data_IF_420457200213
#
_entry.id   IF_420457200213
#
_cell.length_a   1.000
_cell.length_b   1.000
_cell.length_c   1.000
_cell.angle_alpha   90.00
_cell.angle_beta   90.00
_cell.angle_gamma   90.00
#
_symmetry.space_group_name_H-M   'P 1'
#
loop_
_entity.id
_entity.type
_entity.pdbx_description
1 polymer ?
#
# COMPACT_ATOMS: atom_id res chain seq x y z
N UNK A 1 13.80 -12.36 20.67
CA UNK A 1 12.46 -12.49 20.42
C UNK A 1 11.75 -12.15 19.45
N UNK A 2 12.21 -11.07 18.22
CA UNK A 2 12.24 -9.67 17.28
C UNK A 2 12.15 -10.45 16.13
N UNK A 3 12.95 -11.91 15.78
CA UNK A 3 13.04 -12.80 14.52
C UNK A 3 12.40 -13.60 14.09
N UNK A 4 11.66 -14.17 14.81
CA UNK A 4 10.44 -15.03 14.67
C UNK A 4 8.93 -14.73 14.08
N UNK A 5 8.88 -13.57 13.93
CA UNK A 5 7.76 -12.56 13.40
C UNK A 5 7.52 -12.44 12.33
N UNK A 6 9.05 -12.22 11.69
CA UNK A 6 9.51 -11.95 9.70
C UNK A 6 9.36 -13.75 9.36
N UNK A 7 9.56 -14.31 10.30
CA UNK A 7 10.01 -15.90 9.79
C UNK A 7 8.14 -16.51 9.39
N UNK A 8 7.47 -16.16 10.21
CA UNK A 8 5.94 -16.47 10.54
C UNK A 8 5.42 -15.52 9.29
N UNK A 9 5.22 -14.59 8.80
CA UNK A 9 5.14 -13.98 7.69
C UNK A 9 5.09 -14.46 6.63
N UNK A 10 6.61 -14.85 6.45
CA UNK A 10 6.88 -15.23 4.93
C UNK A 10 6.34 -16.77 5.01
N UNK A 11 6.73 -17.71 6.00
CA UNK A 11 5.94 -18.92 5.85
C UNK A 11 4.22 -19.40 5.84
N UNK A 12 3.50 -18.34 6.11
CA UNK A 12 2.44 -18.20 5.32
C UNK A 12 1.94 -17.27 4.13
N UNK A 13 2.76 -17.03 3.57
CA UNK A 13 2.96 -17.07 1.94
C UNK A 13 3.07 -17.37 1.46
N UNK A 14 3.98 -18.32 1.97
CA UNK A 14 4.43 -19.68 0.96
C UNK A 14 3.81 -21.16 1.32
N UNK A 15 2.75 -21.21 2.13
CA UNK A 15 2.28 -22.11 2.55
C UNK A 15 0.95 -22.25 1.72
N UNK A 16 0.13 -20.88 1.05
CA UNK A 16 -1.04 -20.83 0.47
C UNK A 16 -0.88 -21.58 -1.23
N UNK A 17 0.33 -21.85 -1.58
CA UNK A 17 0.45 -22.24 -3.16
C UNK A 17 -0.14 -23.43 -3.78
N UNK A 18 -0.25 -24.84 -2.58
CA UNK A 18 -0.46 -25.52 -3.26
C UNK A 18 -2.23 -25.78 -3.52
N UNK A 19 -3.12 -25.27 -3.08
CA UNK A 19 -4.56 -25.42 -2.62
C UNK A 19 -5.30 -24.82 -4.19
N UNK A 20 -4.70 -24.26 -4.93
CA UNK A 20 -5.30 -23.70 -5.82
C UNK A 20 -6.11 -24.74 -7.27
N UNK A 21 -6.02 -26.03 -6.89
CA UNK A 21 -6.73 -27.02 -7.64
C UNK A 21 -8.33 -26.96 -7.61
N UNK A 22 -9.11 -26.14 -6.92
CA UNK A 22 -10.96 -26.14 -6.83
C UNK A 22 -11.30 -24.98 -6.94
N UNK A 23 -10.50 -23.71 -6.57
CA UNK A 23 -10.93 -22.52 -6.87
C UNK A 23 -11.84 -21.85 -7.58
N UNK A 24 -12.81 -21.73 -8.06
CA UNK A 24 -13.14 -20.84 -9.55
C UNK A 24 -12.83 -19.41 -9.35
N UNK A 25 -11.65 -19.39 -9.90
CA UNK A 25 -10.73 -18.11 -10.11
C UNK A 25 -9.67 -18.11 -10.11
N UNK A 26 -8.66 -16.91 -10.11
CA UNK A 26 -6.99 -16.90 -10.57
C UNK A 26 -6.67 -16.76 -9.18
N UNK A 27 -5.29 -17.65 -9.62
CA UNK A 27 -4.66 -16.90 -7.87
C UNK A 27 -2.84 -17.04 -8.69
N UNK A 28 -2.33 -15.45 -8.15
CA UNK A 28 -1.05 -15.37 -8.30
C UNK A 28 -0.62 -14.46 -7.43
N UNK A 29 0.57 -14.06 -8.03
CA UNK A 29 1.86 -12.73 -7.05
C UNK A 29 1.19 -11.18 -7.57
N UNK A 30 1.81 -10.86 -7.07
CA UNK A 30 1.91 -9.15 -7.16
C UNK A 30 3.03 -8.66 -6.37
N UNK A 31 3.51 -8.07 -7.43
CA UNK A 31 4.85 -7.10 -6.64
C UNK A 31 4.71 -5.81 -7.14
N UNK A 32 5.05 -4.86 -6.59
CA UNK A 32 5.85 -3.02 -6.97
C UNK A 32 6.09 -2.25 -6.09
N UNK A 33 5.86 -0.71 -6.19
CA UNK A 33 6.32 0.19 -5.22
C UNK A 33 5.34 1.03 -5.16
N UNK A 34 5.16 1.67 -3.94
CA UNK A 34 4.17 2.59 -3.31
C UNK A 34 4.91 4.05 -2.93
N UNK A 35 4.25 4.90 -3.75
CA UNK A 35 4.91 5.99 -3.70
C UNK A 35 3.84 6.70 -2.65
N UNK A 36 4.06 6.96 -1.51
CA UNK A 36 2.65 7.00 -0.56
C UNK A 36 3.53 8.94 -0.29
N UNK A 37 2.26 9.44 0.38
CA UNK A 37 2.47 10.89 0.99
C UNK A 37 0.92 10.97 1.84
N UNK A 38 1.38 12.06 2.97
CA UNK A 38 0.23 12.01 3.27
C UNK A 38 -0.84 13.27 2.81
N UNK A 39 -1.77 13.45 3.21
CA UNK A 39 -2.57 14.29 2.99
C UNK A 39 -3.68 15.17 4.04
N UNK A 40 -4.67 16.38 4.31
CA UNK A 40 -5.05 16.72 5.18
C UNK A 40 -4.12 17.78 5.61
N UNK A 41 -4.57 18.06 7.36
CA UNK A 41 -3.95 19.19 7.71
C UNK A 41 -2.56 19.47 8.08
N UNK A 42 -1.96 17.64 8.33
CA UNK A 42 -0.40 17.70 8.71
C UNK A 42 0.47 17.49 7.42
N UNK A 43 -0.07 16.50 6.50
CA UNK A 43 0.10 16.89 4.63
C UNK A 43 0.52 18.10 4.30
N UNK A 44 0.11 18.67 4.71
CA UNK A 44 -0.07 20.44 4.02
C UNK A 44 1.22 20.84 4.86
N UNK A 45 1.22 20.98 6.11
CA UNK A 45 2.42 21.75 7.18
C UNK A 45 3.80 20.64 6.88
N UNK A 46 3.71 19.41 6.42
CA UNK A 46 5.13 18.64 6.01
C UNK A 46 5.26 18.91 4.95
N UNK A 47 4.78 19.01 3.59
CA UNK A 47 4.96 18.96 2.23
C UNK A 47 4.72 17.52 1.66
N UNK A 48 4.21 17.51 0.43
CA UNK A 48 4.05 16.57 -0.31
C UNK A 48 4.89 15.25 -1.00
N UNK A 49 5.98 15.55 0.39
CA UNK A 49 7.19 14.58 -0.36
C UNK A 49 7.37 13.50 -0.62
N UNK A 50 7.16 12.38 -1.50
CA UNK A 50 6.94 10.94 -1.44
C UNK A 50 7.63 10.03 -0.87
N UNK A 51 7.39 9.04 -0.22
CA UNK A 51 8.31 7.72 0.11
C UNK A 51 7.93 7.31 -0.68
N UNK A 52 9.60 6.23 -1.28
CA UNK A 52 8.93 4.79 -1.72
C UNK A 52 9.22 3.31 -0.84
N UNK A 53 8.07 2.91 -1.22
CA UNK A 53 8.16 1.67 -0.09
C UNK A 53 7.50 0.71 -1.03
N UNK A 54 8.09 -0.63 -0.77
CA UNK A 54 7.41 -1.97 -1.25
C UNK A 54 5.81 -2.06 -1.25
N UNK A 55 5.49 -2.91 -2.40
CA UNK A 55 4.05 -3.57 -2.20
C UNK A 55 4.12 -5.29 -2.63
N UNK A 56 3.85 -5.93 -2.11
CA UNK A 56 3.92 -7.46 -2.92
C UNK A 56 2.84 -8.25 -1.88
N UNK A 57 2.40 -9.06 -2.59
CA UNK A 57 0.68 -9.76 -2.40
C UNK A 57 0.82 -10.88 -3.00
N UNK A 58 -0.23 -11.77 -2.56
CA UNK A 58 -0.45 -12.99 -2.67
C UNK A 58 -2.36 -12.06 -3.38
N UNK A 59 -2.66 -12.41 -4.89
CA UNK A 59 -3.85 -11.84 -5.54
C UNK A 59 -4.56 -13.15 -5.94
N UNK A 60 -6.16 -12.84 -5.52
CA UNK A 60 -6.93 -13.71 -6.07
C UNK A 60 -8.45 -12.70 -6.93
N UNK A 61 -8.55 -13.33 -7.85
CA UNK A 61 -9.52 -13.02 -8.85
C UNK A 61 -10.67 -13.94 -9.47
N UNK A 62 -11.91 -13.45 -8.52
CA UNK A 62 -12.84 -14.75 -9.08
C UNK A 62 -13.70 -13.83 -10.10
N UNK A 63 -14.03 -14.57 -11.53
CA UNK A 63 -15.17 -13.36 -12.57
C UNK A 63 -16.17 -14.35 -12.28
N UNK A 64 -17.02 -12.64 -12.19
CA UNK A 64 -18.81 -12.74 -12.42
C UNK A 64 -19.07 -13.23 -13.61
N UNK A 65 -18.41 -12.68 -14.64
CA UNK A 65 -18.97 -13.00 -16.07
C UNK A 65 -17.70 -12.54 -16.39
N UNK A 66 -17.73 -12.51 -18.03
CA UNK A 66 -16.04 -12.77 -19.04
C UNK A 66 -15.57 -11.65 -18.77
N UNK A 67 -16.22 -10.30 -18.33
CA UNK A 67 -15.85 -8.78 -18.28
C UNK A 67 -15.78 -8.11 -16.68
N UNK A 68 -16.37 -9.12 -15.98
CA UNK A 68 -16.50 -8.42 -14.44
C UNK A 68 -15.78 -9.46 -13.42
N UNK A 69 -14.80 -9.17 -12.81
CA UNK A 69 -14.17 -9.68 -11.37
C UNK A 69 -14.39 -9.32 -10.13
N UNK A 70 -14.15 -9.89 -8.86
CA UNK A 70 -13.70 -9.64 -7.90
C UNK A 70 -11.98 -9.44 -7.99
N UNK A 71 -11.59 -8.52 -7.74
CA UNK A 71 -10.06 -8.79 -7.65
C UNK A 71 -9.75 -8.20 -6.31
N UNK A 72 -9.19 -9.60 -5.17
CA UNK A 72 -8.96 -9.13 -3.99
C UNK A 72 -7.64 -9.75 -3.62
N UNK A 73 -6.92 -9.97 -2.55
CA UNK A 73 -5.99 -10.54 -2.12
C UNK A 73 -5.10 -9.85 -0.56
N UNK A 74 -4.16 -10.79 -0.28
CA UNK A 74 -3.39 -10.28 0.83
C UNK A 74 -2.26 -9.92 0.90
N UNK A 75 -1.53 -8.77 1.04
CA UNK A 75 -0.23 -8.49 1.01
C UNK A 75 0.22 -7.47 2.27
N UNK A 76 1.84 -7.16 1.92
CA UNK A 76 2.49 -6.30 2.79
C UNK A 76 2.64 -5.03 1.25
N UNK A 77 1.95 -4.19 2.43
CA UNK A 77 2.19 -2.84 1.68
C UNK A 77 2.69 -1.71 2.63
N UNK A 78 3.82 -1.12 2.33
CA UNK A 78 4.74 0.11 3.04
C UNK A 78 4.15 1.61 2.55
N UNK A 79 3.53 2.31 3.59
CA UNK A 79 3.09 3.63 3.32
C UNK A 79 3.92 4.55 4.19
N UNK A 80 3.53 6.06 4.22
CA UNK A 80 4.26 6.94 4.96
C UNK A 80 4.38 8.23 4.23
N UNK A 81 5.65 9.20 4.59
CA UNK A 81 5.87 10.10 3.92
C UNK A 81 7.45 10.82 4.15
N UNK A 82 7.71 11.64 3.53
CA UNK A 82 9.07 12.61 3.96
C UNK A 82 8.87 13.68 3.92
N UNK A 83 9.14 14.70 4.92
CA UNK A 83 8.80 15.69 5.40
C UNK A 83 10.24 16.55 5.50
N UNK A 84 10.46 17.95 5.20
CA UNK A 84 11.59 18.49 5.38
C UNK A 84 11.41 19.77 6.31
N UNK A 85 12.01 19.88 7.32
CA UNK A 85 12.17 20.85 8.52
C UNK A 85 13.48 21.92 8.67
N UNK A 86 12.67 22.86 8.96
CA UNK A 86 14.15 23.61 8.81
C UNK A 86 14.61 24.00 10.53
N UNK A 87 15.26 23.75 11.64
CA UNK A 87 15.81 23.94 12.73
C UNK A 87 16.15 25.57 12.50
N UNK A 88 15.48 25.81 13.76
CA UNK A 88 16.06 27.41 14.21
C UNK A 88 16.67 27.45 15.69
N UNK A 89 17.45 28.46 15.94
CA UNK A 89 17.66 29.05 17.33
C UNK A 89 16.85 29.35 17.95
N UNK A 90 16.75 29.76 19.69
CA UNK A 90 15.86 30.64 19.79
C UNK A 90 15.79 32.42 19.77
N UNK A 91 16.55 32.60 18.56
CA UNK A 91 16.94 33.46 18.14
C UNK A 91 16.59 33.64 17.33
N UNK A 92 16.15 33.02 16.05
CA UNK A 92 15.58 33.13 14.74
C UNK A 92 16.43 32.38 13.67
N UNK A 93 18.00 32.13 14.15
CA UNK A 93 18.98 31.40 13.62
C UNK A 93 18.67 30.28 12.39
N UNK A 94 19.18 29.97 11.21
CA UNK A 94 18.71 28.79 10.88
C UNK A 94 19.88 27.90 11.65
N UNK A 95 19.27 26.79 11.81
CA UNK A 95 20.82 25.61 12.62
C UNK A 95 20.49 24.33 11.76
N UNK A 96 20.06 24.59 10.91
CA UNK A 96 20.15 23.07 9.86
C UNK A 96 18.64 22.66 9.25
N UNK A 97 18.97 22.02 8.44
CA UNK A 97 17.73 21.23 7.48
C UNK A 97 17.45 20.03 7.98
N UNK A 98 16.51 18.95 8.25
CA UNK A 98 15.97 18.05 8.89
C UNK A 98 15.44 17.42 7.88
N UNK A 99 15.49 16.05 7.75
CA UNK A 99 14.41 14.98 6.69
C UNK A 99 13.96 14.18 7.92
N UNK A 100 12.53 14.30 7.61
CA UNK A 100 12.16 13.65 8.66
C UNK A 100 11.39 12.28 8.12
N UNK A 101 11.63 11.59 8.27
CA UNK A 101 10.74 10.29 7.50
C UNK A 101 9.88 9.49 8.50
N UNK A 102 8.64 9.45 8.07
CA UNK A 102 7.26 8.27 8.65
C UNK A 102 6.92 7.51 7.76
N UNK A 103 7.35 6.34 8.81
CA UNK A 103 7.18 4.67 7.67
C UNK A 103 6.36 4.31 8.35
N UNK A 104 5.58 3.78 7.74
CA UNK A 104 4.44 2.68 8.19
C UNK A 104 4.00 1.61 7.31
N UNK A 105 3.58 0.18 7.94
CA UNK A 105 3.85 -1.32 7.61
C UNK A 105 2.42 -1.39 7.53
N UNK A 106 1.68 -2.09 6.79
CA UNK A 106 0.44 -2.74 6.69
C UNK A 106 0.52 -3.97 6.12
N UNK A 107 -0.46 -4.93 6.83
CA UNK A 107 -1.40 -5.79 5.65
C UNK A 107 -2.39 -5.28 4.75
N UNK A 108 -2.96 -5.43 3.73
CA UNK A 108 -3.59 -4.73 2.92
C UNK A 108 -4.17 -5.90 2.46
N UNK A 109 -5.97 -5.72 2.39
CA UNK A 109 -6.86 -6.69 1.55
C UNK A 109 -7.65 -5.80 0.31
N UNK A 110 -7.17 -5.72 0.01
CA UNK A 110 -8.38 -4.96 -1.49
C UNK A 110 -9.27 -5.85 -2.01
N UNK A 111 -10.93 -4.98 -2.19
CA UNK A 111 -11.84 -5.76 -2.38
C UNK A 111 -12.36 -5.06 -3.88
N UNK A 112 -11.61 -5.31 -4.71
CA UNK A 112 -11.78 -4.60 -5.83
C UNK A 112 -12.92 -5.00 -7.20
N UNK A 113 -13.76 -4.16 -7.31
CA UNK A 113 -14.24 -4.65 -8.80
C UNK A 113 -13.27 -4.16 -9.76
N UNK A 114 -13.00 -5.20 -10.47
CA UNK A 114 -12.56 -5.45 -11.96
C UNK A 114 -12.96 -5.23 -12.98
N UNK A 115 -13.49 -4.10 -14.37
CA UNK A 115 -14.01 -4.46 -15.37
C UNK A 115 -12.55 -4.71 -16.57
N UNK A 116 -12.62 -5.43 -17.32
CA UNK A 116 -11.73 -5.79 -18.32
C UNK A 116 -12.95 -5.85 -19.62
N UNK A 117 -11.99 -5.23 -20.56
CA UNK A 117 -12.03 -5.12 -22.17
C UNK A 117 -11.05 -5.57 -22.88
N UNK A 118 -11.21 -6.38 -24.03
CA UNK A 118 -10.43 -6.76 -24.72
C UNK A 118 -9.64 -5.50 -25.47
N UNK A 119 -8.71 -5.48 -25.85
CA UNK A 119 -7.98 -4.14 -27.07
C UNK A 119 -7.18 -4.56 -28.07
N UNK A 120 -6.52 -5.78 -28.43
CA UNK A 120 -6.27 -6.07 -29.05
C UNK A 120 -5.18 -7.60 -29.30
N UNK A 121 -6.22 -8.12 -30.17
CA UNK A 121 -6.45 -9.96 -29.63
C UNK A 121 -6.63 -10.40 -28.52
N UNK A 122 -5.35 -11.14 -27.48
CA UNK A 122 -5.84 -11.34 -26.59
C UNK A 122 -5.63 -11.05 -25.16
N UNK A 123 -5.23 -9.37 -25.43
CA UNK A 123 -4.59 -8.34 -24.58
C UNK A 123 -5.67 -7.76 -24.07
N UNK A 124 -6.04 -7.67 -22.91
CA UNK A 124 -7.18 -6.74 -22.03
C UNK A 124 -6.34 -5.29 -21.01
N UNK A 125 -7.56 -4.30 -21.74
CA UNK A 125 -7.07 -3.47 -20.89
C UNK A 125 -8.00 -3.46 -19.35
N UNK A 126 -7.92 -3.08 -18.35
CA UNK A 126 -8.50 -3.24 -16.95
C UNK A 126 -8.22 -1.85 -16.49
N UNK A 127 -9.65 -1.75 -15.72
CA UNK A 127 -10.27 -0.54 -14.67
C UNK A 127 -10.27 -1.12 -13.34
N UNK A 128 -10.30 -0.54 -11.94
CA UNK A 128 -10.84 -1.66 -10.89
C UNK A 128 -11.24 -0.37 -9.74
N UNK A 129 -12.14 -0.74 -8.80
CA UNK A 129 -12.12 0.26 -8.10
C UNK A 129 -12.95 -0.64 -6.89
N UNK A 130 -12.77 -0.39 -5.42
CA UNK A 130 -13.06 -0.69 -4.22
C UNK A 130 -12.57 -0.25 -2.92
N UNK A 131 -13.05 -0.84 -2.05
CA UNK A 131 -12.83 -0.85 -0.34
C UNK A 131 -11.41 -1.31 -0.23
N UNK A 132 -10.21 -0.44 0.42
CA UNK A 132 -9.12 -1.02 0.70
C UNK A 132 -9.13 -1.45 2.81
N UNK A 133 -8.76 -2.51 2.68
CA UNK A 133 -8.88 -2.88 4.46
C UNK A 133 -6.86 -2.84 4.87
N UNK A 134 -6.78 -1.66 5.32
CA UNK A 134 -5.39 -2.00 5.90
C UNK A 134 -5.52 -2.32 7.32
N UNK A 135 -4.34 -3.54 7.66
CA UNK A 135 -3.97 -3.47 9.13
C UNK A 135 -2.69 -3.18 9.55
N UNK A 136 -2.66 -2.29 10.25
CA UNK A 136 -1.00 -1.64 10.24
C UNK A 136 -0.11 -2.45 11.29
N UNK A 137 1.27 -3.23 11.28
CA UNK A 137 1.68 -3.50 11.38
C UNK A 137 2.77 -2.78 12.61
N UNK A 138 3.55 -1.52 12.12
CA UNK A 138 4.62 -1.22 12.70
C UNK A 138 4.13 0.42 11.81
N UNK A 139 4.34 1.24 12.84
CA UNK A 139 4.50 2.91 12.70
C UNK A 139 5.95 3.21 13.30
N UNK A 140 7.10 4.09 12.69
CA UNK A 140 8.36 4.52 12.90
C UNK A 140 8.13 5.88 12.62
N UNK A 141 9.09 6.75 13.22
CA UNK A 141 9.66 8.16 12.57
C UNK A 141 11.04 8.15 12.94
N UNK A 142 11.24 8.65 11.75
CA UNK A 142 12.75 8.87 11.70
C UNK A 142 13.34 10.50 11.57
N UNK A 143 14.15 11.41 12.26
CA UNK A 143 14.63 12.87 11.87
C UNK A 143 16.27 12.35 12.27
N UNK A 144 16.45 13.39 11.39
CA UNK A 144 18.12 13.72 10.93
C UNK A 144 18.88 14.42 12.23
N UNK A 145 17.66 14.94 12.39
CA UNK A 145 18.23 15.93 13.87
C UNK A 145 18.06 15.71 15.09
N UNK A 146 16.71 14.77 15.41
CA UNK A 146 15.91 14.39 16.35
C UNK A 146 17.08 13.11 17.50
N UNK A 147 17.68 12.34 16.94
CA UNK A 147 18.35 11.72 17.53
C UNK A 147 17.49 9.59 17.23
N UNK A 148 17.39 8.96 17.96
CA UNK A 148 17.27 7.58 17.66
C UNK A 148 15.70 7.10 16.78
N UNK A 149 15.52 6.64 16.49
CA UNK A 149 13.97 6.03 15.40
C UNK A 149 12.95 6.17 16.99
N UNK A 150 11.99 6.57 16.17
CA UNK A 150 10.61 6.37 17.79
C UNK A 150 9.62 5.66 17.15
N UNK A 151 9.23 4.62 18.05
CA UNK A 151 7.98 3.68 17.65
C UNK A 151 6.59 4.64 17.71
N UNK A 152 5.85 4.77 16.89
CA UNK A 152 4.47 5.16 16.40
C UNK A 152 3.44 4.34 16.68
N UNK A 153 3.86 2.87 16.93
CA UNK A 153 3.43 1.58 16.80
C UNK A 153 1.52 1.80 17.93
N UNK A 154 2.12 2.48 19.21
CA UNK A 154 0.82 2.02 20.00
C UNK A 154 0.11 4.07 19.70
N UNK A 155 0.13 4.46 19.24
CA UNK A 155 -0.27 5.79 18.91
C UNK A 155 -1.50 6.04 18.05
N UNK A 156 -1.30 5.30 17.16
CA UNK A 156 -2.19 5.40 15.92
C UNK A 156 -3.20 3.73 15.63
N UNK A 157 -3.95 4.38 15.51
CA UNK A 157 -5.29 2.81 14.89
C UNK A 157 -4.58 2.21 14.03
N UNK A 158 -5.19 1.06 14.44
CA UNK A 158 -4.44 -0.66 14.09
C UNK A 158 -5.16 -0.95 12.94
N UNK A 159 -6.27 -0.24 12.30
CA UNK A 159 -7.38 -0.33 11.49
C UNK A 159 -7.18 0.70 10.35
N UNK A 160 -7.06 0.84 9.02
CA UNK A 160 -7.42 1.59 8.02
C UNK A 160 -8.16 1.53 6.97
N UNK A 161 -9.14 2.55 7.10
CA UNK A 161 -10.45 2.07 5.97
C UNK A 161 -10.27 3.07 5.05
N UNK A 162 -10.36 2.73 3.05
CA UNK A 162 -9.48 3.38 2.29
C UNK A 162 -10.38 3.01 1.07
N UNK A 163 -10.22 3.82 0.04
CA UNK A 163 -10.09 3.82 -1.54
C UNK A 163 -9.47 3.39 -2.53
N UNK A 164 -9.29 2.18 -3.29
CA UNK A 164 -8.27 2.28 -4.37
C UNK A 164 -8.96 2.27 -5.77
N UNK A 165 -8.76 2.64 -6.58
CA UNK A 165 -8.92 2.66 -7.79
C UNK A 165 -7.71 2.91 -9.11
N UNK A 166 -7.80 1.59 -10.01
CA UNK A 166 -6.32 1.38 -10.94
C UNK A 166 -6.69 1.23 -11.99
N UNK A 167 -5.96 0.87 -13.19
CA UNK A 167 -5.71 0.80 -14.16
C UNK A 167 -4.83 0.07 -14.49
N UNK A 168 -4.82 -1.04 -15.60
CA UNK A 168 -4.04 -1.71 -16.11
C UNK A 168 -4.10 -2.52 -17.41
N UNK A 169 -2.80 -2.89 -17.78
CA UNK A 169 -2.89 -4.00 -18.88
C UNK A 169 -2.94 -5.25 -18.89
N UNK A 170 -3.11 -6.37 -19.28
CA UNK A 170 -3.08 -8.04 -19.28
C UNK A 170 -2.51 -8.37 -20.23
N UNK A 171 -1.65 -9.27 -20.15
CA UNK A 171 -0.86 -10.14 -21.62
C UNK A 171 -1.55 -11.52 -21.06
N UNK A 172 -1.55 -12.32 -22.16
CA UNK A 172 -1.19 -14.02 -21.72
C UNK A 172 -0.02 -14.09 -21.88
N UNK A 173 0.62 -14.94 -20.94
CA UNK A 173 2.12 -15.19 -20.42
C UNK A 173 1.93 -17.29 -19.79
N UNK A 174 2.39 -17.60 -21.06
CA UNK A 174 2.61 -18.84 -20.62
C UNK A 174 0.84 -19.75 -20.31
N UNK A 175 0.57 -19.89 -18.92
CA UNK A 175 -0.55 -20.52 -18.77
C UNK A 175 -1.40 -19.77 -17.84
N UNK A 176 -0.92 -18.42 -17.38
CA UNK A 176 -1.43 -17.67 -16.96
C UNK A 176 -1.59 -16.07 -17.79
N UNK A 177 -1.21 -15.35 -16.78
CA UNK A 177 -1.67 -13.73 -17.23
C UNK A 177 -0.29 -13.00 -16.68
N UNK A 178 0.01 -11.79 -17.71
CA UNK A 178 1.47 -10.75 -16.87
C UNK A 178 0.13 -9.68 -16.63
N UNK A 179 0.39 -9.03 -15.71
CA UNK A 179 -0.61 -7.75 -15.54
C UNK A 179 0.45 -6.53 -15.04
N UNK A 180 0.19 -5.40 -15.79
CA UNK A 180 0.90 -4.25 -15.31
C UNK A 180 -0.26 -3.11 -14.95
N UNK A 181 -0.18 -2.62 -13.72
CA UNK A 181 -1.02 -1.82 -13.09
C UNK A 181 -0.53 -0.23 -12.49
N UNK A 182 -1.33 0.30 -12.49
CA UNK A 182 -1.49 1.57 -11.10
C UNK A 182 -2.28 1.76 -10.76
N UNK A 183 -2.24 1.83 -9.66
CA UNK A 183 -3.59 1.97 -8.34
C UNK A 183 -3.30 3.12 -8.09
N UNK A 184 -3.95 4.39 -7.52
CA UNK A 184 -4.17 5.04 -6.05
C UNK A 184 -5.06 4.67 -5.47
N UNK A 185 -4.68 4.98 -3.98
CA UNK A 185 -5.06 4.34 -2.93
C UNK A 185 -5.12 5.70 -1.67
N UNK A 186 -6.42 5.77 -1.15
CA UNK A 186 -6.30 6.78 -0.10
C UNK A 186 -7.29 6.18 1.09
N UNK A 187 -7.10 6.34 2.28
CA UNK A 187 -7.62 6.13 3.43
C UNK A 187 -8.66 7.34 3.83
N UNK A 188 -9.75 6.77 4.47
CA UNK A 188 -10.64 7.62 4.74
C UNK A 188 -10.64 8.01 6.01
N UNK A 189 -10.19 7.36 6.67
CA UNK A 189 -9.77 7.66 8.25
C UNK A 189 -8.94 8.34 8.82
N UNK A 190 -8.50 9.19 10.00
CA UNK A 190 -7.41 9.52 9.95
C UNK A 190 -6.48 8.67 11.20
N UNK A 191 -5.49 8.67 10.57
CA UNK A 191 -3.95 7.85 10.96
C UNK A 191 -4.23 8.15 13.08
N UNK A 192 -4.87 9.41 13.12
CA UNK A 192 -4.67 9.60 15.07
C UNK A 192 -5.50 9.60 15.05
N UNK A 193 -6.30 8.95 16.16
CA UNK A 193 -7.67 8.69 17.37
C UNK A 193 -7.45 9.63 18.19
N UNK A 194 -6.95 10.57 18.12
CA UNK A 194 -6.69 11.68 19.52
C UNK A 194 -7.32 12.94 18.87
N UNK A 195 -8.11 13.39 19.71
CA UNK A 195 -9.08 14.89 19.28
C UNK A 195 -8.09 16.06 19.44
N UNK A 196 -7.77 16.48 18.57
CA UNK A 196 -6.87 17.87 19.01
C UNK A 196 -6.04 17.45 17.84
N UNK A 197 -5.25 16.39 17.52
CA UNK A 197 -4.85 16.29 16.43
C UNK A 197 -4.99 16.75 14.91
N UNK A 198 -3.80 17.48 14.19
CA UNK A 198 -3.77 17.57 12.87
C UNK A 198 -4.45 16.22 12.10
N UNK A 199 -5.46 16.88 10.98
CA UNK A 199 -6.17 15.58 10.35
C UNK A 199 -5.02 14.61 9.14
N UNK A 200 -4.88 13.85 9.50
CA UNK A 200 -3.18 13.30 8.85
C UNK A 200 -4.16 11.57 8.10
N UNK A 201 -3.73 11.78 6.71
CA UNK A 201 -4.90 10.80 6.25
C UNK A 201 -3.64 10.49 4.86
N UNK A 202 -3.30 8.53 4.58
CA UNK A 202 -2.17 7.99 4.35
C UNK A 202 -2.80 8.22 2.66
N UNK A 203 -2.12 8.32 1.52
CA UNK A 203 -2.36 8.05 -0.06
C UNK A 203 -0.92 7.64 -0.31
N UNK A 204 -1.45 6.78 -1.67
CA UNK A 204 -0.24 6.17 -2.46
C UNK A 204 -0.68 6.02 -3.72
N UNK A 205 0.30 5.91 -4.45
CA UNK A 205 0.31 5.20 -6.02
C UNK A 205 1.31 4.24 -6.33
N UNK A 206 0.43 2.69 -6.31
CA UNK A 206 1.25 1.93 -6.82
C UNK A 206 1.48 1.80 -7.81
N UNK A 207 2.12 1.09 -8.26
CA UNK A 207 3.14 0.61 -9.48
C UNK A 207 3.44 -1.01 -9.30
N UNK A 208 2.82 -1.68 -10.24
CA UNK A 208 2.97 -3.29 -10.25
C UNK A 208 2.60 -4.12 -11.32
N UNK A 209 3.87 -4.88 -11.07
CA UNK A 209 3.65 -6.18 -11.73
C UNK A 209 3.07 -7.57 -11.20
N UNK A 210 2.29 -8.20 -11.98
CA UNK A 210 1.54 -9.41 -11.70
C UNK A 210 1.50 -10.57 -12.23
N UNK A 211 0.95 -11.53 -11.97
CA UNK A 211 1.32 -13.00 -12.89
C UNK A 211 0.19 -13.56 -11.69
N UNK A 212 -1.22 -14.06 -12.62
CA UNK A 212 -2.32 -15.08 -12.35
C UNK A 212 -2.36 -16.08 -12.99
N UNK A 213 -2.50 -17.49 -12.34
CA UNK A 213 -3.37 -18.58 -13.12
C UNK A 213 -4.26 -19.06 -12.35
#
# INVERSE_FOLDING_TARGET
>A
MRLYRHVLVASLLLAAAPAAAEFPGRCGLRAGVNLSAFTGEFGDLVGPDNRVAANVAFVYEYDFISWLALHTGVGYSGKGGVGHSEGTDPVGNPTGTSDDTWSFNYVEVPLLLRGRMPVLGTKHVFAELGPMLDFRLSGKFESTLSGPEESLTDQMNVFDLGVGAGVGIEFPAGPGRLGLETRYTRGLDDLYDVSGTLSTINQAWTFAVSYTR
#
